data_IF_722126504412
#
_entry.id   IF_722126504412
#
_cell.length_a   1.000
_cell.length_b   1.000
_cell.length_c   1.000
_cell.angle_alpha   90.00
_cell.angle_beta   90.00
_cell.angle_gamma   90.00
#
_symmetry.space_group_name_H-M   'P 1'
#
loop_
_entity.id
_entity.type
_entity.pdbx_description
1 polymer ?
#
# COMPACT_ATOMS: atom_id res chain seq x y z
N UNK A 1 34.13 -31.54 -1.46
CA UNK A 1 32.92 -30.10 -1.44
C UNK A 1 32.88 -30.23 -2.85
N UNK A 2 31.62 -30.72 -3.18
CA UNK A 2 31.27 -31.17 -4.48
C UNK A 2 30.76 -29.60 -4.82
N UNK A 3 31.53 -29.08 -6.37
CA UNK A 3 31.41 -27.95 -7.32
C UNK A 3 29.77 -27.74 -7.64
N UNK A 4 28.87 -29.06 -7.55
CA UNK A 4 27.54 -29.18 -7.66
C UNK A 4 26.61 -28.69 -6.64
N UNK A 5 27.27 -28.51 -4.93
CA UNK A 5 26.97 -27.76 -4.04
C UNK A 5 27.00 -26.02 -3.82
N UNK A 6 27.99 -26.21 -4.50
CA UNK A 6 28.40 -24.29 -4.22
C UNK A 6 27.48 -23.96 -5.88
N UNK A 7 27.05 -24.53 -6.93
CA UNK A 7 26.45 -23.79 -8.03
C UNK A 7 25.00 -23.66 -7.19
N UNK A 8 24.58 -24.84 -6.50
CA UNK A 8 23.31 -24.33 -6.11
C UNK A 8 23.22 -24.00 -4.92
N UNK A 9 24.12 -23.40 -4.23
CA UNK A 9 23.99 -22.65 -3.37
C UNK A 9 24.04 -20.80 -3.78
N UNK A 10 24.92 -20.64 -4.99
CA UNK A 10 24.60 -19.61 -5.82
C UNK A 10 23.65 -18.87 -6.64
N UNK A 11 23.20 -20.04 -7.44
CA UNK A 11 21.60 -20.12 -7.66
C UNK A 11 20.55 -19.34 -6.85
N UNK A 12 20.32 -19.95 -5.28
CA UNK A 12 20.03 -19.76 -4.28
C UNK A 12 20.34 -18.49 -3.68
N UNK A 13 21.30 -17.93 -3.72
CA UNK A 13 21.66 -16.90 -3.12
C UNK A 13 21.26 -15.11 -4.15
N UNK A 14 20.64 -15.87 -5.58
CA UNK A 14 20.31 -14.93 -6.68
C UNK A 14 18.24 -14.86 -6.46
N UNK A 15 17.99 -15.45 -5.42
CA UNK A 15 16.34 -15.01 -4.99
C UNK A 15 16.51 -14.01 -4.87
N UNK A 16 15.45 -13.06 -5.24
CA UNK A 16 15.28 -11.38 -5.18
C UNK A 16 16.10 -10.51 -4.81
N UNK A 17 16.82 -9.89 -5.74
CA UNK A 17 17.26 -8.20 -5.26
C UNK A 17 15.97 -7.29 -5.47
N UNK A 18 14.82 -7.77 -5.41
CA UNK A 18 13.48 -7.33 -4.96
C UNK A 18 13.57 -7.04 -3.01
N UNK A 19 13.71 -5.93 -2.90
CA UNK A 19 13.98 -5.94 -1.38
C UNK A 19 12.46 -6.38 -0.44
N UNK A 20 11.20 -7.47 -0.93
CA UNK A 20 10.46 -7.65 -0.11
C UNK A 20 10.31 -9.09 0.78
N UNK A 21 10.48 -9.21 1.76
CA UNK A 21 10.58 -10.19 2.54
C UNK A 21 9.04 -11.02 2.26
N UNK A 22 9.20 -12.49 3.06
CA UNK A 22 7.65 -13.24 2.90
C UNK A 22 7.05 -12.44 3.55
N UNK A 23 7.37 -12.14 4.80
CA UNK A 23 6.50 -11.89 6.08
C UNK A 23 6.09 -10.12 5.93
N UNK A 24 6.83 -9.34 4.90
CA UNK A 24 6.32 -7.95 4.79
C UNK A 24 5.23 -8.07 3.71
N UNK A 25 5.26 -9.25 2.87
CA UNK A 25 4.11 -9.42 1.78
C UNK A 25 2.85 -10.04 2.70
N UNK A 26 3.15 -10.76 3.63
CA UNK A 26 2.16 -11.56 4.38
C UNK A 26 1.57 -10.66 5.01
N UNK A 27 2.48 -9.51 5.80
CA UNK A 27 1.32 -8.23 6.79
C UNK A 27 1.31 -7.25 5.96
N UNK A 28 1.35 -6.69 4.53
CA UNK A 28 0.55 -6.15 4.07
C UNK A 28 -0.87 -6.83 3.58
N UNK A 29 -0.79 -8.26 3.26
CA UNK A 29 -2.22 -8.46 3.04
C UNK A 29 -3.37 -8.43 4.34
N UNK A 30 -2.60 -8.78 5.45
CA UNK A 30 -3.64 -8.81 7.08
C UNK A 30 -4.16 -7.06 6.58
N UNK A 31 -2.97 -6.22 6.13
CA UNK A 31 -3.30 -4.89 6.27
C UNK A 31 -4.21 -4.56 5.14
N UNK A 32 -4.17 -4.80 4.44
CA UNK A 32 -5.25 -4.21 3.13
C UNK A 32 -6.78 -5.15 3.41
N UNK A 33 -6.58 -6.76 4.17
CA UNK A 33 -7.84 -7.15 4.52
C UNK A 33 -8.69 -6.10 5.13
N UNK A 34 -7.43 -5.36 6.50
CA UNK A 34 -7.93 -4.71 7.47
C UNK A 34 -8.68 -3.61 6.86
N UNK A 35 -7.77 -2.79 5.77
CA UNK A 35 -8.48 -1.56 4.89
C UNK A 35 -9.81 -1.81 3.99
N UNK A 36 -9.79 -3.07 3.25
CA UNK A 36 -10.85 -3.37 2.72
C UNK A 36 -12.63 -3.48 3.53
N UNK A 37 -11.73 -3.90 4.76
CA UNK A 37 -13.06 -4.01 5.89
C UNK A 37 -13.23 -2.71 6.43
N UNK A 38 -12.87 -1.75 6.30
CA UNK A 38 -13.02 -0.36 6.34
C UNK A 38 -14.81 -0.16 6.17
N UNK A 39 -15.46 0.06 6.95
CA UNK A 39 -16.95 0.11 6.84
C UNK A 39 -17.20 1.51 6.16
N UNK A 40 -18.11 1.76 5.62
CA UNK A 40 -18.36 3.24 5.01
C UNK A 40 -19.14 3.70 6.13
N UNK A 41 -18.80 4.96 7.17
CA UNK A 41 -18.97 5.62 8.01
C UNK A 41 -20.38 6.42 7.73
N UNK A 42 -21.28 6.70 8.37
CA UNK A 42 -22.30 7.08 8.26
C UNK A 42 -22.17 8.94 8.66
N UNK A 43 -22.60 9.24 7.57
CA UNK A 43 -22.85 11.05 7.66
C UNK A 43 -22.98 11.61 9.21
N UNK A 44 -22.19 12.99 9.40
CA UNK A 44 -22.32 13.82 10.56
C UNK A 44 -22.66 14.78 10.66
N UNK A 45 -23.34 15.25 8.98
CA UNK A 45 -23.45 16.37 8.71
C UNK A 45 -22.34 17.90 9.42
N UNK A 46 -21.49 17.41 9.37
CA UNK A 46 -19.76 18.47 9.69
C UNK A 46 -19.30 17.92 8.15
N UNK A 47 -19.40 18.76 7.16
CA UNK A 47 -18.89 18.78 6.15
C UNK A 47 -17.63 18.22 6.48
N UNK A 48 -16.09 18.80 6.90
CA UNK A 48 -15.10 18.44 6.77
C UNK A 48 -15.06 17.29 7.34
N UNK A 49 -15.74 16.45 8.15
CA UNK A 49 -15.74 15.30 8.70
C UNK A 49 -16.07 14.20 7.44
N UNK A 50 -17.30 14.24 6.86
CA UNK A 50 -18.04 13.83 5.82
C UNK A 50 -16.64 13.87 4.17
N UNK A 51 -16.48 14.27 4.01
CA UNK A 51 -15.16 15.10 3.00
C UNK A 51 -14.07 14.02 3.90
N UNK A 52 -13.67 14.34 4.88
CA UNK A 52 -12.13 13.11 5.04
C UNK A 52 -12.72 11.61 5.08
N UNK A 53 -14.06 11.47 5.33
CA UNK A 53 -14.28 9.92 5.39
C UNK A 53 -14.16 9.31 3.67
N UNK A 54 -14.86 10.41 2.66
CA UNK A 54 -14.88 9.80 1.74
C UNK A 54 -13.65 10.10 0.94
N UNK A 55 -12.63 10.91 1.27
CA UNK A 55 -11.37 10.92 0.52
C UNK A 55 -10.29 9.10 1.76
N UNK A 56 -10.60 9.13 2.13
CA UNK A 56 -10.59 8.24 3.69
C UNK A 56 -10.95 6.91 2.47
N UNK A 57 -12.39 6.72 1.96
CA UNK A 57 -12.16 5.53 1.15
C UNK A 57 -11.83 5.48 -0.16
N UNK A 58 -11.68 6.36 -0.95
CA UNK A 58 -11.28 6.28 -2.22
C UNK A 58 -9.75 5.94 -2.02
N UNK A 59 -8.96 6.60 -0.95
CA UNK A 59 -7.54 6.14 -0.64
C UNK A 59 -7.45 4.54 -0.67
N UNK A 60 -8.34 4.09 0.16
CA UNK A 60 -8.23 2.59 0.90
C UNK A 60 -8.72 1.64 -0.23
N UNK A 61 -9.54 2.43 -1.33
CA UNK A 61 -9.93 1.55 -2.66
C UNK A 61 -8.56 1.88 -3.51
N UNK A 62 -8.10 2.75 -3.75
CA UNK A 62 -7.34 2.80 -4.51
C UNK A 62 -5.55 2.21 -3.76
N UNK A 63 -5.40 1.89 -3.11
CA UNK A 63 -4.45 0.52 -1.78
C UNK A 63 -4.70 -0.92 -1.67
N UNK A 64 -5.90 -1.13 -2.08
CA UNK A 64 -6.32 -2.01 -2.27
C UNK A 64 -5.92 -2.33 -3.62
N UNK A 65 -6.31 -1.75 -4.84
CA UNK A 65 -6.12 -2.12 -6.36
C UNK A 65 -4.31 -1.68 -6.66
N UNK A 66 -3.74 -1.15 -5.68
CA UNK A 66 -2.05 -1.08 -5.89
C UNK A 66 -1.30 -2.52 -5.42
N UNK A 67 -1.97 -2.77 -4.60
CA UNK A 67 -0.92 -3.80 -3.74
C UNK A 67 -1.07 -5.28 -4.37
N UNK A 68 -1.97 -5.79 -5.26
CA UNK A 68 -2.31 -7.05 -5.85
C UNK A 68 -1.22 -6.77 -7.34
N UNK A 69 -1.21 -5.43 -8.14
CA UNK A 69 -0.23 -5.17 -9.30
C UNK A 69 1.03 -5.32 -8.11
N UNK A 70 1.34 -4.46 -7.10
CA UNK A 70 2.76 -4.63 -6.97
C UNK A 70 3.38 -6.30 -6.49
N UNK A 71 2.67 -7.04 -5.99
CA UNK A 71 3.52 -8.39 -5.81
C UNK A 71 3.23 -8.84 -7.43
N UNK A 72 2.14 -8.72 -8.37
CA UNK A 72 2.45 -8.91 -9.28
C UNK A 72 3.67 -9.06 -9.70
N UNK A 73 4.00 -7.57 -9.68
CA UNK A 73 5.65 -7.28 -10.33
C UNK A 73 6.20 -8.16 -9.06
N UNK A 74 6.72 -8.60 -8.08
CA UNK A 74 7.00 -9.10 -7.14
C UNK A 74 7.62 -10.50 -8.10
N UNK A 75 6.18 -11.44 -8.01
CA UNK A 75 6.31 -12.68 -8.36
C UNK A 75 7.02 -12.83 -10.36
N UNK A 76 6.92 -11.49 -11.24
CA UNK A 76 7.04 -11.54 -11.99
C UNK A 76 8.69 -11.46 -12.32
N UNK A 77 9.20 -10.44 -11.56
CA UNK A 77 10.22 -10.25 -11.44
C UNK A 77 11.22 -11.44 -11.29
N UNK A 78 10.79 -12.29 -10.11
CA UNK A 78 11.25 -13.40 -9.91
C UNK A 78 11.35 -15.10 -11.13
N UNK A 79 10.62 -14.69 -11.67
CA UNK A 79 9.62 -15.66 -12.52
C UNK A 79 9.01 -16.16 -11.79
N UNK A 80 8.17 -16.08 -10.99
CA UNK A 80 6.84 -16.81 -10.37
C UNK A 80 5.64 -16.12 -10.85
N UNK A 81 4.73 -17.21 -10.82
CA UNK A 81 3.31 -17.24 -10.49
C UNK A 81 2.76 -16.67 -8.98
N UNK A 82 1.40 -16.10 -8.73
CA UNK A 82 0.99 -15.66 -7.60
C UNK A 82 0.70 -17.22 -6.96
N UNK A 83 1.25 -18.48 -7.44
CA UNK A 83 0.79 -19.45 -6.22
C UNK A 83 2.19 -19.61 -5.94
N UNK A 84 3.40 -19.00 -6.42
CA UNK A 84 4.51 -18.96 -5.88
C UNK A 84 5.74 -20.00 -6.99
N UNK A 85 4.80 -20.50 -7.93
CA UNK A 85 5.27 -21.79 -9.01
C UNK A 85 6.39 -20.78 -9.95
N UNK A 86 7.40 -21.27 -9.86
CA UNK A 86 8.61 -21.35 -11.12
C UNK A 86 7.88 -21.29 -13.01
N UNK A 87 7.96 -20.05 -13.32
CA UNK A 87 7.16 -19.78 -14.31
C UNK A 87 7.85 -18.99 -15.44
N UNK A 88 8.68 -19.80 -16.56
CA UNK A 88 9.79 -19.45 -17.26
C UNK A 88 8.75 -18.58 -19.01
N UNK A 89 8.17 -18.56 -18.58
CA UNK A 89 6.85 -17.59 -19.69
C UNK A 89 6.52 -16.59 -19.45
N UNK A 90 6.50 -16.67 -18.07
CA UNK A 90 6.51 -14.82 -17.35
C UNK A 90 7.10 -14.06 -17.62
N UNK A 91 6.50 -13.03 -17.86
CA UNK A 91 7.69 -11.57 -18.47
C UNK A 91 7.96 -11.09 -17.11
N UNK A 92 9.04 -10.40 -17.21
CA UNK A 92 9.35 -9.49 -16.18
C UNK A 92 8.30 -8.56 -16.11
N UNK A 93 8.44 -7.65 -15.30
CA UNK A 93 8.11 -6.20 -15.24
C UNK A 93 9.04 -5.09 -15.96
N UNK A 94 8.05 -4.58 -17.06
CA UNK A 94 9.28 -3.83 -17.59
C UNK A 94 9.23 -2.00 -16.85
N UNK A 95 10.29 -1.24 -16.78
CA UNK A 95 10.64 -0.19 -16.50
C UNK A 95 9.05 0.85 -16.51
N UNK A 96 8.34 0.84 -17.67
CA UNK A 96 7.09 1.45 -17.73
C UNK A 96 6.18 1.25 -17.13
N UNK A 97 5.92 -0.07 -17.18
CA UNK A 97 5.16 -0.39 -15.96
C UNK A 97 5.15 -0.28 -14.39
N UNK A 98 6.22 -0.54 -14.24
CA UNK A 98 7.04 -0.27 -12.65
C UNK A 98 6.74 1.41 -12.71
N UNK A 99 7.26 2.53 -13.47
CA UNK A 99 7.62 3.63 -13.25
C UNK A 99 5.73 4.15 -13.50
N UNK A 100 4.30 3.72 -13.98
CA UNK A 100 3.36 3.85 -13.66
C UNK A 100 2.86 3.68 -13.27
N UNK A 101 2.49 2.33 -12.21
CA UNK A 101 2.82 1.58 -10.70
C UNK A 101 2.90 2.89 -9.79
N UNK A 102 4.20 3.27 -9.89
CA UNK A 102 4.95 4.33 -9.26
C UNK A 102 4.06 6.01 -9.07
N UNK A 103 3.77 6.01 -9.75
CA UNK A 103 3.21 7.10 -10.05
C UNK A 103 1.61 7.38 -8.86
N UNK A 104 1.42 5.83 -9.52
CA UNK A 104 -0.14 5.89 -8.55
C UNK A 104 -0.25 6.16 -7.29
N UNK A 105 1.50 5.08 -6.94
CA UNK A 105 1.60 4.86 -5.77
C UNK A 105 1.74 6.49 -4.94
N UNK A 106 2.92 7.42 -5.59
CA UNK A 106 2.88 8.68 -5.44
C UNK A 106 1.70 9.83 -4.94
N UNK A 107 0.40 9.33 -5.76
CA UNK A 107 -0.74 9.86 -5.98
C UNK A 107 -1.24 9.49 -4.21
N UNK A 108 -1.71 8.18 -4.19
CA UNK A 108 -2.15 7.75 -3.42
C UNK A 108 -1.52 8.35 -1.95
N UNK A 109 -0.09 8.26 -2.21
CA UNK A 109 0.88 9.24 -0.80
C UNK A 109 0.44 10.76 -0.74
N UNK A 110 0.34 11.73 -1.38
CA UNK A 110 -0.13 12.97 -1.93
C UNK A 110 -1.58 12.52 -1.07
N UNK A 111 -2.54 11.95 -1.04
CA UNK A 111 -4.00 11.89 -0.98
C UNK A 111 -4.13 11.58 0.96
N UNK A 112 -2.69 10.62 0.91
CA UNK A 112 -3.08 9.97 2.12
C UNK A 112 -2.18 11.40 3.05
N UNK A 113 -1.12 12.28 2.55
CA UNK A 113 -0.86 13.65 3.45
C UNK A 113 -1.96 14.60 3.93
N UNK A 114 -2.54 14.97 2.63
CA UNK A 114 -3.87 15.71 2.46
C UNK A 114 -4.71 15.30 3.41
N UNK A 115 -5.09 14.19 3.69
CA UNK A 115 -6.29 13.42 4.67
C UNK A 115 -5.47 13.95 5.81
N UNK A 116 -4.54 13.12 6.43
CA UNK A 116 -3.74 13.86 7.16
C UNK A 116 -3.79 15.40 8.00
N UNK A 117 -3.50 16.03 7.29
CA UNK A 117 -3.53 17.41 6.91
C UNK A 117 -5.46 17.66 7.04
N UNK A 118 -6.35 17.24 6.68
CA UNK A 118 -7.34 17.43 7.04
C UNK A 118 -7.73 16.78 8.21
N UNK A 119 -7.67 15.80 8.91
CA UNK A 119 -7.42 15.30 10.04
C UNK A 119 -7.59 16.18 11.44
N UNK A 120 -6.77 17.10 11.19
CA UNK A 120 -6.93 17.87 12.38
C UNK A 120 -7.28 18.88 12.50
N UNK A 121 -8.50 19.71 11.15
CA UNK A 121 -9.56 20.36 10.88
C UNK A 121 -10.51 19.32 11.50
N UNK A 122 -11.40 18.50 10.99
CA UNK A 122 -11.98 17.68 11.24
C UNK A 122 -11.98 17.50 12.93
N UNK A 123 -10.90 17.10 13.54
CA UNK A 123 -10.97 17.35 14.65
C UNK A 123 -11.48 18.32 15.60
N UNK A 124 -10.93 19.63 14.89
CA UNK A 124 -11.10 20.94 15.81
C UNK A 124 -12.98 20.80 15.16
N UNK A 125 -13.49 20.88 13.96
CA UNK A 125 -14.50 20.75 14.34
C UNK A 125 -15.51 20.24 15.11
N UNK A 126 -15.12 18.47 14.84
CA UNK A 126 -15.59 17.58 16.08
C UNK A 126 -15.60 18.57 17.44
N UNK A 127 -14.93 18.98 17.57
CA UNK A 127 -14.57 19.49 19.35
C UNK A 127 -15.31 20.83 19.55
N UNK A 128 -15.70 21.47 17.91
CA UNK A 128 -16.37 22.62 18.28
C UNK A 128 -17.93 22.63 18.36
N UNK A 129 -18.85 21.37 18.19
CA UNK A 129 -19.49 20.95 18.45
C UNK A 129 -20.56 20.77 19.41
N UNK A 130 -21.17 21.99 19.74
CA UNK A 130 -22.41 22.20 20.80
C UNK A 130 -23.41 20.76 20.98
N UNK A 131 -23.70 20.53 19.94
CA UNK A 131 -24.96 19.56 20.21
C UNK A 131 -24.03 18.15 20.82
N UNK A 132 -24.62 17.56 21.88
CA UNK A 132 -23.93 16.47 22.37
C UNK A 132 -23.97 15.21 21.17
N UNK A 133 -25.32 15.06 20.76
CA UNK A 133 -25.36 13.67 20.07
C UNK A 133 -24.60 13.59 18.45
N UNK A 134 -24.69 15.23 18.20
CA UNK A 134 -23.46 15.28 17.16
C UNK A 134 -22.24 15.24 17.38
N UNK A 135 -21.94 16.12 18.42
CA UNK A 135 -20.89 15.72 19.00
C UNK A 135 -19.90 14.16 19.23
N UNK A 136 -21.27 13.23 19.57
CA UNK A 136 -20.77 11.68 19.95
C UNK A 136 -20.17 11.47 18.50
N UNK A 137 -21.14 11.75 17.14
CA UNK A 137 -20.88 10.92 15.70
C UNK A 137 -19.83 11.79 15.49
N UNK A 138 -19.95 12.70 15.91
CA UNK A 138 -18.25 13.44 14.98
C UNK A 138 -16.86 12.80 15.47
N UNK A 139 -16.72 12.62 17.35
CA UNK A 139 -15.80 11.83 17.73
C UNK A 139 -15.90 10.80 17.39
N UNK A 140 -16.56 9.67 16.94
CA UNK A 140 -16.34 8.81 16.95
C UNK A 140 -16.14 8.60 15.22
N UNK A 141 -16.65 10.00 14.35
CA UNK A 141 -16.18 9.86 12.84
C UNK A 141 -14.67 9.87 12.93
N UNK A 142 -13.88 10.52 14.05
CA UNK A 142 -12.65 10.93 13.90
C UNK A 142 -11.60 10.06 14.23
N UNK A 143 -12.10 9.49 15.08
CA UNK A 143 -11.65 8.01 16.04
C UNK A 143 -11.65 6.98 14.62
N UNK A 144 -12.65 6.62 13.92
CA UNK A 144 -12.30 5.84 12.99
C UNK A 144 -11.36 6.83 12.25
N UNK A 145 -11.25 7.79 11.39
CA UNK A 145 -10.36 8.27 10.63
C UNK A 145 -8.99 7.70 10.94
N UNK A 146 -8.68 8.41 12.33
CA UNK A 146 -7.51 8.27 12.96
C UNK A 146 -6.94 6.62 12.69
N UNK A 147 -7.42 5.64 13.24
CA UNK A 147 -7.30 4.00 12.72
C UNK A 147 -7.20 4.07 11.70
N UNK A 148 -8.19 4.54 10.16
CA UNK A 148 -8.04 4.60 9.10
C UNK A 148 -7.01 4.81 8.28
N UNK A 149 -5.96 5.93 8.99
CA UNK A 149 -5.34 7.03 8.52
C UNK A 149 -4.22 5.84 8.82
N UNK A 150 -3.97 5.30 10.21
CA UNK A 150 -2.53 4.60 10.50
C UNK A 150 -2.24 3.44 9.46
N UNK A 151 -3.69 2.20 9.10
CA UNK A 151 -3.53 1.41 8.72
C UNK A 151 -2.71 1.98 7.17
N UNK A 152 -4.02 2.56 6.41
CA UNK A 152 -3.30 3.29 5.39
C UNK A 152 -1.72 4.00 4.86
N UNK A 153 -1.44 4.38 6.39
CA UNK A 153 -0.04 4.93 6.35
C UNK A 153 0.98 3.86 6.34
N UNK A 154 0.90 2.92 7.12
CA UNK A 154 1.94 1.35 6.84
C UNK A 154 1.43 0.99 5.56
N UNK A 155 0.67 1.09 4.57
CA UNK A 155 0.57 -0.05 3.86
C UNK A 155 1.27 0.98 2.68
N UNK A 156 0.84 2.20 2.73
CA UNK A 156 1.33 2.84 1.90
C UNK A 156 3.01 3.48 1.68
N UNK A 157 3.62 3.44 2.83
CA UNK A 157 5.03 2.96 2.85
C UNK A 157 5.55 1.80 2.65
N UNK A 158 4.68 0.35 2.86
CA UNK A 158 5.19 -0.38 2.02
C UNK A 158 5.60 -0.72 0.55
N UNK A 159 4.06 0.05 0.28
CA UNK A 159 4.27 -0.06 -1.48
C UNK A 159 5.24 0.92 -1.72
N UNK A 160 5.41 2.09 -1.41
CA UNK A 160 6.69 2.77 -2.08
C UNK A 160 7.72 2.26 -1.55
N UNK A 161 8.36 1.62 -0.41
CA UNK A 161 9.68 1.00 -0.26
C UNK A 161 10.19 -0.25 -1.69
N UNK A 162 8.52 -1.00 -1.28
CA UNK A 162 8.42 -2.24 -2.45
C UNK A 162 8.50 -1.85 -3.65
N UNK A 163 8.22 -0.21 -4.41
CA UNK A 163 8.20 -0.34 -5.80
C UNK A 163 9.67 0.24 -6.13
N UNK A 164 10.15 1.39 -5.36
CA UNK A 164 11.52 1.65 -4.86
C UNK A 164 12.57 0.95 -5.31
N UNK A 165 12.27 -0.35 -4.89
CA UNK A 165 13.84 -1.21 -4.86
C UNK A 165 13.36 -1.54 -6.23
N UNK A 166 11.80 -2.36 -7.00
CA UNK A 166 11.93 -2.83 -8.42
C UNK A 166 12.61 -1.45 -9.19
N UNK A 167 12.61 -0.26 -8.91
CA UNK A 167 12.83 0.66 -10.38
C UNK A 167 14.44 0.67 -9.92
N UNK A 168 14.97 0.55 -8.83
CA UNK A 168 16.71 0.13 -8.58
C UNK A 168 17.27 -0.84 -9.35
N UNK A 169 16.34 -2.00 -8.90
CA UNK A 169 16.23 -3.48 -9.35
C UNK A 169 16.89 -3.31 -10.71
N UNK A 170 15.62 -2.54 -11.75
CA UNK A 170 15.29 -2.44 -13.28
C UNK A 170 16.54 -1.55 -13.73
N UNK A 171 16.40 -0.87 -12.89
CA UNK A 171 17.80 0.65 -13.27
C UNK A 171 19.45 -0.34 -13.47
N UNK A 172 19.53 -0.88 -12.43
CA UNK A 172 20.80 -1.30 -12.52
C UNK A 172 21.65 -2.52 -13.28
N UNK A 173 20.52 -3.72 -13.48
CA UNK A 173 20.34 -4.68 -14.00
C UNK A 173 20.58 -4.67 -15.76
N UNK A 174 20.79 -2.96 -16.13
CA UNK A 174 21.07 -3.06 -17.64
C UNK A 174 20.14 -3.32 -18.41
N UNK A 175 19.27 -3.26 -18.20
CA UNK A 175 18.20 -2.82 -19.06
C UNK A 175 18.19 -1.37 -19.95
N UNK A 176 19.19 -0.92 -20.45
CA UNK A 176 19.87 0.17 -20.97
C UNK A 176 20.66 0.23 -22.17
#
# INVERSE_FOLDING_TARGET
MNKILLAAFLLAASTSVFGQTKEEMESSKQRIEKIQNLEAFNKTAIQSIDDLQANIGSTALESAAITPLLQNFYYRSIGQNADGITDITVKKPTLAEVTELSLRIYAQKKNLEQITSALATASQDASATKNPLKLSKALSAVNYAKNAVALLGEETVFQVNAIQSMIQTLSTSGNL
#
